data_IF_674462536802
#
_entry.id   IF_674462536802
#
_cell.length_a   1.000
_cell.length_b   1.000
_cell.length_c   1.000
_cell.angle_alpha   90.00
_cell.angle_beta   90.00
_cell.angle_gamma   90.00
#
_symmetry.space_group_name_H-M   'P 1'
#
loop_
_entity.id
_entity.type
_entity.pdbx_description
1 polymer ?
#
# COMPACT_ATOMS: atom_id res chain seq x y z
N UNK A 1 12.36 18.86 3.14
CA UNK A 1 11.37 17.67 2.16
C UNK A 1 10.07 17.47 3.65
N UNK A 2 9.31 18.41 2.86
CA UNK A 2 8.04 17.98 3.27
C UNK A 2 7.02 17.12 2.40
N UNK A 3 7.02 16.10 3.11
CA UNK A 3 6.14 15.11 2.02
C UNK A 3 4.61 15.37 2.56
N UNK A 4 3.99 15.77 1.51
CA UNK A 4 2.37 16.17 1.80
C UNK A 4 1.34 14.78 2.40
N UNK A 5 0.95 15.18 3.18
CA UNK A 5 0.22 13.60 4.15
C UNK A 5 -0.53 13.26 3.11
N UNK A 6 -1.20 13.30 1.89
CA UNK A 6 -2.17 12.99 1.15
C UNK A 6 -1.64 12.35 -0.45
N UNK A 7 -0.78 11.93 -0.62
CA UNK A 7 -0.31 10.76 -1.90
C UNK A 7 -1.27 10.38 -1.91
N UNK A 8 -1.58 10.17 -3.17
CA UNK A 8 -2.65 9.16 -3.44
C UNK A 8 -1.53 8.40 -4.32
N UNK A 9 -2.09 6.98 -3.76
CA UNK A 9 -1.82 5.73 -4.69
C UNK A 9 -2.96 4.87 -5.58
N UNK A 10 -2.65 4.61 -6.57
CA UNK A 10 -3.37 3.42 -7.01
C UNK A 10 -2.16 2.15 -7.45
N UNK A 11 -3.11 1.25 -7.01
CA UNK A 11 -2.79 -0.74 -7.14
C UNK A 11 -2.97 -0.46 -8.42
N UNK A 12 -2.38 -1.70 -8.97
CA UNK A 12 -3.08 -2.36 -10.27
C UNK A 12 -1.82 -3.48 -10.82
N UNK A 13 -2.68 -4.59 -10.66
CA UNK A 13 -2.65 -6.07 -10.75
C UNK A 13 -2.19 -6.19 -12.39
N UNK A 14 -1.12 -7.04 -12.54
CA UNK A 14 -0.64 -7.29 -14.02
C UNK A 14 -1.45 -8.28 -14.22
N UNK A 15 -1.55 -8.56 -16.23
CA UNK A 15 -2.28 -8.49 -17.48
C UNK A 15 -3.88 -9.43 -17.08
N UNK A 16 -3.16 -10.47 -15.91
CA UNK A 16 -3.84 -12.26 -16.01
C UNK A 16 -4.42 -11.70 -14.99
N UNK A 17 -4.65 -10.91 -13.58
CA UNK A 17 -5.28 -10.63 -12.39
C UNK A 17 -6.55 -9.24 -12.92
N UNK A 18 -7.48 -9.58 -12.84
CA UNK A 18 -8.46 -9.22 -12.80
C UNK A 18 -8.14 -7.69 -12.09
N UNK A 19 -7.60 -6.43 -12.58
CA UNK A 19 -7.40 -5.22 -12.29
C UNK A 19 -7.55 -4.97 -10.57
N UNK A 20 -6.79 -5.30 -9.57
CA UNK A 20 -6.80 -4.90 -8.21
C UNK A 20 -6.97 -3.22 -8.65
N UNK A 21 -8.58 -2.60 -8.38
CA UNK A 21 -8.76 -0.96 -8.35
C UNK A 21 -8.80 -1.10 -6.87
N UNK A 22 -7.85 0.12 -6.47
CA UNK A 22 -7.74 0.74 -5.04
C UNK A 22 -7.21 1.99 -5.38
N UNK A 23 -8.00 2.80 -4.86
CA UNK A 23 -7.22 3.97 -4.27
C UNK A 23 -7.35 4.98 -3.25
N UNK A 24 -6.49 5.27 -2.55
CA UNK A 24 -6.30 6.07 -1.29
C UNK A 24 -5.27 6.72 -0.69
N UNK A 25 -5.07 6.75 0.00
CA UNK A 25 -4.02 8.07 0.53
C UNK A 25 -2.95 6.91 1.20
N UNK A 26 -1.58 7.89 1.06
CA UNK A 26 -0.38 7.53 1.94
C UNK A 26 0.29 8.06 2.74
N UNK A 27 0.35 8.12 4.06
CA UNK A 27 1.40 8.83 4.82
C UNK A 27 2.47 8.15 5.06
N UNK A 28 3.62 8.87 5.37
CA UNK A 28 5.01 8.18 5.53
C UNK A 28 5.47 9.36 6.90
N UNK A 29 5.68 8.50 7.95
CA UNK A 29 6.19 8.83 9.13
C UNK A 29 7.59 8.41 9.27
N UNK A 30 9.32 8.98 9.04
CA UNK A 30 10.52 8.23 9.00
C UNK A 30 10.31 6.58 8.49
N UNK A 31 10.38 5.68 8.58
CA UNK A 31 10.49 4.08 8.00
C UNK A 31 8.78 3.05 7.69
N UNK A 32 7.78 4.54 8.18
CA UNK A 32 6.66 3.92 8.62
C UNK A 32 5.75 4.51 7.47
N UNK A 33 5.10 3.45 6.77
CA UNK A 33 3.72 4.06 5.70
C UNK A 33 2.75 3.72 6.35
N UNK A 34 1.59 4.31 6.21
CA UNK A 34 0.15 4.03 6.63
C UNK A 34 -0.63 3.83 5.02
N UNK A 35 -1.44 3.16 5.06
CA UNK A 35 -2.51 3.24 3.58
C UNK A 35 -3.78 3.02 4.70
N UNK A 36 -4.51 4.40 3.67
CA UNK A 36 -5.69 4.16 3.46
C UNK A 36 -6.68 4.38 2.43
N UNK A 37 -7.40 3.32 2.18
CA UNK A 37 -8.54 3.00 1.16
C UNK A 37 -9.17 4.16 1.33
N UNK A 38 -9.75 4.73 -0.09
CA UNK A 38 -10.62 4.98 -0.27
C UNK A 38 -11.98 4.81 -1.19
N UNK A 39 -11.49 4.02 -2.50
CA UNK A 39 -12.14 3.86 -3.35
C UNK A 39 -11.80 2.40 -3.70
N UNK A 40 -12.45 1.98 -4.93
CA UNK A 40 -12.30 1.00 -5.87
C UNK A 40 -13.10 -0.45 -5.13
N UNK A 41 -12.80 -1.31 -6.19
CA UNK A 41 -13.75 -2.75 -5.80
C UNK A 41 -12.81 -3.75 -5.15
N UNK A 42 -11.56 -3.35 -4.69
CA UNK A 42 -11.01 -4.24 -3.50
C UNK A 42 -10.51 -3.40 -2.36
N UNK A 43 -11.32 -2.19 -2.42
CA UNK A 43 -10.67 -1.47 -1.31
C UNK A 43 -11.19 -1.61 0.08
N UNK A 44 -10.48 -1.60 1.11
CA UNK A 44 -10.63 -2.10 2.40
C UNK A 44 -11.29 -0.89 3.01
N UNK A 45 -12.38 -0.79 4.06
CA UNK A 45 -12.88 -0.12 4.81
C UNK A 45 -11.46 1.34 5.19
N UNK A 46 -12.28 2.55 5.20
CA UNK A 46 -11.23 3.66 5.21
C UNK A 46 -11.41 3.12 7.40
N UNK A 47 -11.99 2.91 7.94
CA UNK A 47 -11.69 2.52 9.27
C UNK A 47 -10.61 1.32 9.78
N UNK A 48 -10.20 0.90 8.28
CA UNK A 48 -9.21 -0.47 8.75
C UNK A 48 -7.74 0.45 7.57
N UNK A 49 -7.16 1.04 8.33
CA UNK A 49 -5.64 1.78 7.93
C UNK A 49 -4.83 0.53 7.91
N UNK A 50 -3.80 0.62 7.09
CA UNK A 50 -3.50 -0.34 7.43
C UNK A 50 -1.42 0.28 7.41
N UNK A 51 -0.86 -0.03 8.56
CA UNK A 51 0.70 0.29 8.98
C UNK A 51 1.84 -0.75 8.38
N UNK A 52 2.71 -0.46 7.94
CA UNK A 52 4.06 -1.05 7.63
C UNK A 52 5.17 -0.23 7.83
N UNK A 53 6.38 -1.40 8.06
CA UNK A 53 7.54 -0.66 7.96
C UNK A 53 7.94 -1.12 6.16
N UNK A 54 9.06 0.18 5.95
CA UNK A 54 9.26 -0.02 4.52
C UNK A 54 10.71 -0.13 4.26
N UNK A 55 11.19 -1.15 3.34
CA UNK A 55 13.00 -0.94 2.28
C UNK A 55 12.73 -0.60 1.59
N UNK A 56 13.98 0.39 0.78
CA UNK A 56 14.12 0.20 -0.20
C UNK A 56 15.15 -0.15 -0.73
N UNK A 57 15.06 -1.07 -1.92
CA UNK A 57 16.76 -1.14 -2.35
C UNK A 57 16.89 -0.81 -4.03
N UNK A 58 17.49 -0.63 -4.72
CA UNK A 58 17.73 0.46 -6.25
C UNK A 58 16.31 0.29 -6.56
N UNK A 59 15.31 -0.87 -7.05
CA UNK A 59 14.64 -0.78 -7.93
C UNK A 59 12.66 -1.11 -6.87
N UNK A 60 13.59 -1.92 -5.89
CA UNK A 60 12.01 -2.70 -4.89
C UNK A 60 11.95 -1.97 -4.05
N UNK A 61 10.55 -2.41 -3.50
CA UNK A 61 10.00 -1.69 -2.16
C UNK A 61 9.44 -2.98 -1.48
N UNK A 62 10.07 -3.00 -0.38
CA UNK A 62 9.70 -3.93 1.03
C UNK A 62 8.93 -3.75 1.75
N UNK A 63 7.72 -4.23 1.99
CA UNK A 63 6.73 -4.24 3.41
C UNK A 63 6.96 -5.07 4.38
N UNK A 64 7.00 -4.64 5.59
CA UNK A 64 6.96 -5.65 6.79
C UNK A 64 5.76 -5.09 7.41
N UNK A 65 4.42 -5.49 7.64
CA UNK A 65 3.30 -5.17 8.35
C UNK A 65 3.60 -5.15 9.86
N UNK A 66 3.04 -3.96 10.20
CA UNK A 66 3.09 -3.54 11.78
C UNK A 66 2.06 -3.84 12.45
N UNK A 67 0.78 -2.85 11.58
CA UNK A 67 -0.83 -3.47 11.72
C UNK A 67 -1.79 -3.23 10.68
N UNK A 68 -2.87 -4.26 10.20
CA UNK A 68 -3.27 -4.34 8.76
C UNK A 68 -4.38 -5.54 9.55
N UNK A 69 -5.72 -4.73 9.78
CA UNK A 69 -6.47 -5.41 9.71
C UNK A 69 -7.59 -5.85 8.54
N UNK A 70 -7.52 -5.01 7.48
CA UNK A 70 -7.82 -5.76 5.86
C UNK A 70 -6.62 -6.79 5.35
N UNK A 71 -7.23 -7.76 5.42
CA UNK A 71 -6.69 -9.02 4.74
C UNK A 71 -6.13 -8.91 3.32
N UNK A 72 -7.24 -8.31 2.83
CA UNK A 72 -7.35 -7.88 1.60
C UNK A 72 -5.65 -7.10 0.63
N UNK A 73 -5.50 -6.34 1.44
CA UNK A 73 -4.75 -5.19 1.33
C UNK A 73 -3.24 -6.23 2.08
N UNK A 74 -3.31 -6.25 3.25
CA UNK A 74 -2.13 -7.29 3.79
C UNK A 74 -1.53 -8.17 2.77
N UNK A 75 -2.28 -9.21 2.57
CA UNK A 75 -1.86 -10.77 1.66
C UNK A 75 -0.97 -10.06 0.60
N UNK A 76 -1.19 -8.86 -0.12
CA UNK A 76 -0.65 -8.62 -1.59
C UNK A 76 0.67 -7.75 -0.88
N UNK A 77 0.54 -6.83 -0.29
CA UNK A 77 1.85 -6.14 0.16
C UNK A 77 2.78 -6.31 1.05
N UNK A 78 2.86 -7.49 1.37
CA UNK A 78 3.30 -8.51 3.03
C UNK A 78 4.66 -9.63 2.35
N UNK A 79 3.46 -10.60 1.31
CA UNK A 79 3.51 -10.91 0.37
C UNK A 79 5.09 -11.13 -0.56
N UNK A 80 5.20 -9.97 -1.20
CA UNK A 80 5.81 -9.99 -2.56
C UNK A 80 6.21 -8.36 -2.44
N UNK A 81 7.20 -8.27 -2.84
CA UNK A 81 8.11 -6.95 -3.38
C UNK A 81 7.84 -6.13 -4.40
N UNK A 82 7.39 -4.94 -4.23
CA UNK A 82 6.90 -4.43 -5.31
C UNK A 82 7.97 -3.55 -6.12
N UNK A 83 8.57 -4.48 -6.85
CA UNK A 83 9.39 -3.95 -8.48
C UNK A 83 8.64 -2.64 -9.52
N UNK A 84 9.37 -1.57 -9.15
CA UNK A 84 9.38 -0.22 -9.49
C UNK A 84 10.04 -0.95 -11.24
N UNK A 85 8.84 -0.89 -12.41
CA UNK A 85 9.14 -1.36 -13.77
C UNK A 85 9.75 -0.32 -14.50
#
# INVERSE_FOLDING_TARGET
>A
MEIHPDLTYRASGTPNMAQVDVTGRIRIVGHTITFTDTSGRFACPPSQAGEYTFTVSATTLTFKVLRDPCDGRRAPLSTNPLTRK
#
